data_IF_719961281465
#
_entry.id   IF_719961281465
#
_cell.length_a   1.000
_cell.length_b   1.000
_cell.length_c   1.000
_cell.angle_alpha   90.00
_cell.angle_beta   90.00
_cell.angle_gamma   90.00
#
_symmetry.space_group_name_H-M   'P 1'
#
loop_
_entity.id
_entity.type
_entity.pdbx_description
1 polymer ?
#
# COMPACT_ATOMS: atom_id res chain seq x y z
N UNK A 1 6.75 3.14 -4.11
CA UNK A 1 6.88 2.25 -3.47
C UNK A 1 5.48 1.69 -3.41
N UNK A 2 5.73 -0.01 -2.95
CA UNK A 2 4.95 -1.29 -2.00
C UNK A 2 3.18 -0.09 -1.86
N UNK A 3 3.42 0.32 -0.69
CA UNK A 3 2.62 1.39 -0.24
C UNK A 3 1.59 1.98 -1.07
N UNK A 4 2.25 2.92 -1.96
CA UNK A 4 1.22 3.40 -2.73
C UNK A 4 0.40 2.70 -3.72
N UNK A 5 1.65 1.65 -4.12
CA UNK A 5 0.79 0.79 -4.97
C UNK A 5 -0.29 -0.31 -4.65
N UNK A 6 -0.05 -0.63 -3.32
CA UNK A 6 -0.97 -1.01 -2.38
C UNK A 6 -3.03 0.06 -2.57
N UNK A 7 -2.26 0.81 -1.90
CA UNK A 7 -3.44 2.00 -1.96
C UNK A 7 -4.13 2.37 -3.50
N UNK A 8 -3.40 2.11 -4.57
CA UNK A 8 -3.65 2.81 -5.62
C UNK A 8 -4.80 1.45 -6.20
N UNK A 9 -4.32 0.09 -5.68
CA UNK A 9 -4.50 -1.12 -6.20
C UNK A 9 -6.33 -1.00 -5.79
N UNK A 10 -6.33 -1.17 -4.45
CA UNK A 10 -7.34 -0.82 -3.95
C UNK A 10 -8.40 0.29 -4.47
N UNK A 11 -8.61 1.12 -4.85
CA UNK A 11 -9.16 2.08 -5.46
C UNK A 11 -9.31 1.45 -7.14
N UNK A 12 -8.38 1.04 -7.64
CA UNK A 12 -8.64 0.49 -8.94
C UNK A 12 -9.83 -1.06 -9.11
N UNK A 13 -9.81 -1.69 -8.13
CA UNK A 13 -10.21 -2.63 -7.74
C UNK A 13 -12.03 -2.22 -7.45
N UNK A 14 -12.06 -1.09 -6.57
CA UNK A 14 -13.08 -0.01 -6.55
C UNK A 14 -13.96 -0.01 -7.57
N UNK A 15 -13.13 0.97 -8.57
CA UNK A 15 -13.27 1.61 -9.88
C UNK A 15 -13.79 0.18 -10.96
N UNK A 16 -13.05 -0.33 -10.87
CA UNK A 16 -12.83 -1.89 -11.88
C UNK A 16 -14.78 -2.46 -11.68
N UNK A 17 -15.24 -2.39 -10.21
CA UNK A 17 -16.16 -2.90 -9.74
C UNK A 17 -17.57 -1.87 -10.32
N UNK A 18 -17.06 -0.50 -10.42
CA UNK A 18 -17.75 0.55 -10.50
C UNK A 18 -18.25 0.82 -12.26
N UNK A 19 -17.35 0.51 -12.78
CA UNK A 19 -17.62 0.10 -14.27
C UNK A 19 -18.19 -0.51 -14.77
N UNK A 20 -18.17 -2.12 -13.75
CA UNK A 20 -18.28 -3.17 -14.14
C UNK A 20 -17.17 -3.79 -15.24
N UNK A 21 -16.03 -3.56 -15.62
CA UNK A 21 -14.97 -4.43 -16.04
C UNK A 21 -14.29 -5.30 -15.33
N UNK A 22 -14.05 -6.44 -15.86
CA UNK A 22 -12.78 -6.93 -15.03
C UNK A 22 -12.25 -6.58 -15.29
N UNK A 23 -10.61 -6.27 -13.89
CA UNK A 23 -9.34 -5.87 -13.45
C UNK A 23 -8.65 -6.85 -13.70
N UNK A 24 -7.72 -6.44 -14.46
CA UNK A 24 -6.57 -7.14 -14.80
C UNK A 24 -5.83 -6.95 -13.82
N UNK A 25 -5.30 -7.50 -12.89
CA UNK A 25 -4.76 -7.66 -11.59
C UNK A 25 -3.49 -6.98 -11.95
N UNK A 26 -2.73 -5.65 -11.70
CA UNK A 26 -1.15 -5.73 -12.42
C UNK A 26 -0.16 -6.26 -11.34
N UNK A 27 0.95 -6.35 -11.86
CA UNK A 27 2.23 -6.98 -11.15
C UNK A 27 2.70 -5.72 -10.11
N UNK A 28 3.23 -6.34 -8.81
CA UNK A 28 3.67 -5.17 -7.98
C UNK A 28 4.75 -5.18 -8.81
N UNK A 29 5.26 -3.32 -9.05
CA UNK A 29 6.45 -2.71 -9.68
C UNK A 29 7.44 -2.80 -8.22
N UNK A 30 8.55 -3.91 -8.33
CA UNK A 30 9.94 -3.71 -7.30
C UNK A 30 10.93 -3.31 -8.65
N UNK A 31 12.18 -3.90 -8.48
CA UNK A 31 13.15 -3.85 -9.24
C UNK A 31 12.61 -4.61 -10.82
N UNK A 32 11.97 -5.30 -10.76
CA UNK A 32 11.07 -5.96 -11.90
C UNK A 32 9.64 -6.13 -11.62
N UNK A 33 8.68 -6.62 -12.10
CA UNK A 33 7.25 -6.77 -11.91
C UNK A 33 7.30 -8.06 -11.26
N UNK A 34 6.53 -7.96 -10.39
CA UNK A 34 6.01 -9.33 -9.28
C UNK A 34 4.56 -9.72 -9.63
N UNK A 35 4.01 -10.93 -10.09
CA UNK A 35 2.52 -10.88 -10.39
C UNK A 35 2.55 -10.90 -9.05
N UNK A 36 0.88 -10.86 -8.91
CA UNK A 36 -0.17 -10.25 -7.88
C UNK A 36 -0.14 -11.36 -7.09
N UNK A 37 -0.46 -12.51 -7.51
CA UNK A 37 -0.16 -13.98 -6.88
C UNK A 37 1.00 -14.55 -6.38
N UNK A 38 2.09 -13.76 -6.50
CA UNK A 38 3.22 -14.33 -5.50
C UNK A 38 3.05 -13.73 -4.27
N UNK A 39 2.81 -12.68 -4.32
CA UNK A 39 2.23 -12.04 -2.58
C UNK A 39 1.00 -12.09 -1.91
N UNK A 40 -0.16 -12.15 -2.85
CA UNK A 40 -1.92 -12.32 -2.34
C UNK A 40 -2.58 -13.53 -3.25
N UNK A 41 -3.77 -13.52 -2.61
CA UNK A 41 -4.42 -14.77 -3.22
C UNK A 41 -5.15 -14.03 -4.45
N UNK A 42 -5.08 -14.26 -5.51
CA UNK A 42 -6.20 -13.91 -6.49
C UNK A 42 -7.93 -14.06 -6.09
N UNK A 43 -7.91 -15.30 -5.54
CA UNK A 43 -8.91 -16.11 -5.46
C UNK A 43 -10.03 -14.99 -4.68
N UNK A 44 -9.25 -14.76 -3.60
CA UNK A 44 -10.69 -13.39 -2.80
C UNK A 44 -10.34 -12.11 -3.39
N UNK A 45 -9.67 -12.07 -4.14
CA UNK A 45 -10.64 -10.60 -4.56
C UNK A 45 -11.77 -10.99 -5.47
N UNK A 46 -11.98 -12.10 -6.25
CA UNK A 46 -13.35 -12.43 -7.15
C UNK A 46 -14.25 -12.57 -6.65
N UNK A 47 -14.32 -12.92 -5.11
CA UNK A 47 -15.45 -12.25 -3.80
C UNK A 47 -16.06 -10.84 -4.02
N UNK A 48 -15.09 -10.21 -4.07
CA UNK A 48 -15.45 -8.59 -4.19
C UNK A 48 -16.20 -8.47 -6.41
N UNK A 49 -15.31 -8.76 -7.10
CA UNK A 49 -15.45 -8.13 -8.69
C UNK A 49 -14.64 -9.86 -9.11
N UNK A 50 -14.70 -9.60 -10.37
CA UNK A 50 -14.31 -9.71 -11.80
C UNK A 50 -12.66 -9.79 -11.75
N UNK A 51 -11.72 -10.58 -11.43
CA UNK A 51 -10.44 -10.16 -11.71
C UNK A 51 -10.03 -11.35 -12.39
N UNK A 52 -8.30 -11.06 -13.43
CA UNK A 52 -7.26 -11.89 -13.66
C UNK A 52 -6.11 -11.38 -13.67
N UNK A 53 -5.18 -12.11 -13.28
CA UNK A 53 -4.18 -11.50 -13.31
C UNK A 53 -3.07 -11.25 -14.63
N UNK A 54 -2.50 -10.04 -14.80
CA UNK A 54 -2.06 -9.68 -15.60
C UNK A 54 -1.07 -10.73 -16.22
N UNK A 55 -0.25 -11.94 -16.29
CA UNK A 55 -0.09 -12.89 -17.12
C UNK A 55 -0.70 -13.35 -17.68
N UNK A 56 -1.73 -14.35 -16.40
CA UNK A 56 -2.81 -14.84 -17.45
C UNK A 56 -4.01 -14.78 -18.24
N UNK A 57 -3.76 -12.99 -17.84
CA UNK A 57 -4.92 -12.18 -19.13
C UNK A 57 -3.74 -11.73 -20.54
N UNK A 58 -2.45 -11.88 -20.08
CA UNK A 58 -1.89 -11.50 -21.27
C UNK A 58 -1.48 -12.40 -22.10
N UNK A 59 -1.54 -14.46 -21.66
CA UNK A 59 -0.94 -14.96 -22.14
C UNK A 59 -2.15 -15.52 -22.83
N UNK A 60 -3.71 -15.85 -22.07
CA UNK A 60 -4.96 -16.58 -22.41
C UNK A 60 -5.89 -15.75 -23.27
N UNK A 61 -6.05 -14.26 -23.12
CA UNK A 61 -6.76 -13.75 -23.42
C UNK A 61 -6.17 -12.64 -24.62
N UNK A 62 -5.34 -11.91 -24.00
CA UNK A 62 -5.18 -10.38 -24.89
C UNK A 62 -4.87 -11.11 -26.11
N UNK A 63 -4.05 -12.19 -26.57
CA UNK A 63 -4.35 -12.42 -28.24
C UNK A 63 -5.37 -12.27 -28.90
N UNK A 64 -6.06 -12.35 -28.61
CA UNK A 64 -7.70 -12.76 -29.27
C UNK A 64 -8.13 -11.25 -28.68
N UNK A 65 -8.77 -10.37 -27.38
CA UNK A 65 -9.26 -9.28 -27.26
C UNK A 65 -8.87 -8.02 -27.08
N UNK A 66 -7.08 -8.30 -27.01
CA UNK A 66 -6.38 -7.17 -27.31
C UNK A 66 -4.95 -7.58 -28.17
N UNK A 67 -5.21 -7.98 -29.30
CA UNK A 67 -3.64 -7.78 -29.65
C UNK A 67 -2.93 -7.01 -30.50
N UNK A 68 -1.94 -7.09 -31.11
CA UNK A 68 -0.84 -6.28 -30.61
C UNK A 68 -0.97 -4.65 -31.47
N UNK A 69 -1.41 -4.67 -32.77
CA UNK A 69 -1.99 -3.91 -33.57
C UNK A 69 -3.25 -2.96 -33.18
N UNK A 70 -4.12 -3.35 -31.98
CA UNK A 70 -5.33 -2.66 -31.24
C UNK A 70 -4.27 -2.09 -29.67
N UNK A 71 -3.55 -2.19 -29.30
CA UNK A 71 -3.33 -1.63 -27.98
C UNK A 71 -3.07 0.08 -28.13
N UNK A 72 -4.46 0.17 -27.53
CA UNK A 72 -4.58 1.68 -27.30
C UNK A 72 -4.24 2.00 -25.84
N UNK A 73 -3.69 2.89 -25.66
CA UNK A 73 -3.26 3.51 -24.31
C UNK A 73 -3.98 4.48 -23.77
N UNK A 74 -4.38 4.64 -22.49
CA UNK A 74 -5.27 6.00 -22.08
C UNK A 74 -4.80 6.55 -20.89
N UNK A 75 -4.61 7.99 -21.15
CA UNK A 75 -4.08 8.98 -20.16
C UNK A 75 -4.66 10.13 -20.14
N UNK A 76 -5.23 10.58 -18.20
CA UNK A 76 -5.79 12.19 -18.16
C UNK A 76 -4.97 13.02 -19.17
N UNK A 77 -5.70 13.87 -19.25
CA UNK A 77 -4.79 15.39 -19.47
C UNK A 77 -5.90 16.09 -19.97
N UNK A 78 -5.29 17.31 -19.64
CA UNK A 78 -6.44 18.02 -19.49
C UNK A 78 -6.56 18.96 -21.62
N UNK A 79 -7.44 19.07 -21.69
CA UNK A 79 -7.95 19.61 -22.81
C UNK A 79 -7.48 20.18 -23.62
N UNK A 80 -6.33 20.73 -23.45
CA UNK A 80 -5.22 22.31 -24.25
C UNK A 80 -3.92 20.44 -24.26
N UNK A 81 -3.91 19.87 -23.91
CA UNK A 81 -2.62 19.11 -23.95
C UNK A 81 -2.75 17.95 -25.23
N UNK A 82 -1.67 18.00 -26.21
CA UNK A 82 -2.19 17.05 -27.22
C UNK A 82 -1.71 15.95 -26.39
N UNK A 83 -2.42 14.84 -27.11
CA UNK A 83 -2.21 13.23 -27.14
C UNK A 83 -0.60 12.64 -26.76
N UNK A 84 -0.21 13.21 -27.46
CA UNK A 84 1.37 12.68 -27.58
C UNK A 84 1.99 12.92 -25.71
N UNK A 85 1.51 13.22 -25.45
CA UNK A 85 1.91 13.93 -23.84
C UNK A 85 1.63 12.86 -22.89
N UNK A 86 0.53 11.92 -23.51
CA UNK A 86 0.19 10.40 -23.51
C UNK A 86 1.69 9.66 -22.51
N UNK A 87 2.50 9.21 -23.57
CA UNK A 87 3.99 8.65 -23.34
C UNK A 87 3.77 7.36 -22.48
N UNK A 88 3.29 6.55 -22.61
CA UNK A 88 2.24 5.48 -21.66
C UNK A 88 3.68 4.89 -21.43
N UNK A 89 4.79 4.67 -21.80
CA UNK A 89 6.06 4.18 -21.82
C UNK A 89 7.54 4.47 -21.61
N UNK A 90 7.00 6.32 -21.33
CA UNK A 90 8.35 6.80 -21.29
C UNK A 90 8.69 6.74 -19.65
N UNK A 91 9.61 6.81 -19.19
CA UNK A 91 10.68 6.94 -17.89
C UNK A 91 10.13 5.66 -17.24
N UNK A 92 10.63 5.93 -16.26
CA UNK A 92 10.71 4.67 -14.76
C UNK A 92 9.77 4.93 -14.16
N UNK A 93 9.12 4.55 -13.35
CA UNK A 93 8.92 3.10 -13.60
C UNK A 93 7.50 2.10 -15.15
N UNK A 94 7.25 3.24 -15.69
CA UNK A 94 6.05 2.94 -16.92
C UNK A 94 6.77 2.10 -17.91
N UNK A 95 8.25 2.48 -18.44
CA UNK A 95 8.91 1.70 -19.51
C UNK A 95 8.89 -0.22 -19.07
N UNK A 96 9.62 -0.08 -18.11
CA UNK A 96 9.93 -1.11 -17.90
C UNK A 96 8.52 -2.21 -17.15
N UNK A 97 7.66 -1.59 -16.86
CA UNK A 97 6.15 -2.09 -16.11
C UNK A 97 5.87 -2.70 -18.18
N UNK A 98 5.23 -2.46 -18.41
CA UNK A 98 4.80 -2.47 -20.24
C UNK A 98 6.06 -3.37 -20.58
N UNK A 99 7.16 -3.13 -20.46
CA UNK A 99 8.20 -3.82 -21.46
C UNK A 99 8.11 -5.77 -21.17
N UNK A 100 8.08 -5.52 -19.22
CA UNK A 100 7.66 -6.86 -19.29
C UNK A 100 6.65 -7.82 -18.91
N UNK A 101 5.84 -6.88 -19.06
CA UNK A 101 4.24 -7.23 -20.35
C UNK A 101 4.66 -7.49 -21.44
N UNK A 102 5.38 -7.38 -22.61
CA UNK A 102 5.49 -7.31 -23.54
C UNK A 102 4.35 -6.57 -24.59
N UNK A 103 3.59 -5.37 -23.61
CA UNK A 103 3.10 -4.37 -23.97
C UNK A 103 3.61 -3.56 -24.95
N UNK A 104 3.27 -2.79 -26.16
CA UNK A 104 3.39 -1.80 -26.93
C UNK A 104 2.37 -1.05 -27.48
N UNK A 105 2.03 0.02 -27.22
CA UNK A 105 1.01 0.97 -27.41
C UNK A 105 0.74 1.31 -29.29
N UNK A 106 0.15 0.91 -29.72
CA UNK A 106 -0.14 1.67 -31.11
C UNK A 106 -0.60 3.17 -31.36
N UNK A 107 -1.24 3.60 -30.77
CA UNK A 107 -2.01 4.69 -30.13
C UNK A 107 -2.05 4.75 -28.50
N UNK A 108 -2.31 6.42 -28.26
CA UNK A 108 -2.73 6.64 -27.24
C UNK A 108 -4.40 7.73 -27.31
N UNK A 109 -5.33 7.59 -26.05
CA UNK A 109 -6.29 8.40 -26.04
C UNK A 109 -6.35 9.52 -24.88
N UNK A 110 -7.00 10.19 -25.17
CA UNK A 110 -6.90 10.96 -23.92
C UNK A 110 -8.23 10.98 -23.26
N UNK A 111 -8.82 11.39 -21.66
CA UNK A 111 -9.71 11.88 -21.44
C UNK A 111 -10.01 12.36 -20.06
N UNK A 112 -10.48 13.23 -19.66
CA UNK A 112 -11.20 14.26 -18.55
C UNK A 112 -12.17 13.57 -17.66
N UNK A 113 -12.04 12.15 -16.87
CA UNK A 113 -12.66 11.79 -15.96
C UNK A 113 -12.28 11.53 -14.90
N UNK A 114 -13.53 11.66 -13.44
CA UNK A 114 -13.16 11.39 -12.68
C UNK A 114 -13.29 9.89 -12.29
N UNK A 115 -12.79 9.49 -11.04
CA UNK A 115 -12.76 7.54 -10.84
C UNK A 115 -14.16 7.31 -9.89
N UNK A 116 -15.33 8.26 -9.99
CA UNK A 116 -16.42 8.44 -8.65
C UNK A 116 -17.87 7.86 -9.90
N UNK A 117 -18.57 7.85 -8.86
CA UNK A 117 -19.73 7.08 -9.31
C UNK A 117 -20.65 7.77 -9.81
N UNK A 118 -20.12 9.25 -10.16
CA UNK A 118 -21.02 10.72 -10.87
C UNK A 118 -20.34 10.18 -12.06
N UNK A 119 -18.79 9.90 -12.40
CA UNK A 119 -18.38 9.73 -14.48
C UNK A 119 -18.86 8.54 -14.55
N UNK A 120 -19.55 7.66 -13.93
CA UNK A 120 -19.63 6.14 -15.09
C UNK A 120 -20.60 6.21 -16.05
N UNK A 121 -21.39 6.55 -16.12
CA UNK A 121 -22.16 7.08 -17.57
C UNK A 121 -21.39 7.64 -18.36
N UNK A 122 -20.22 8.26 -17.77
CA UNK A 122 -19.33 9.03 -19.22
C UNK A 122 -18.44 8.03 -19.47
N UNK A 123 -17.85 7.42 -18.78
CA UNK A 123 -16.83 6.36 -19.15
C UNK A 123 -17.82 5.22 -19.90
N UNK A 124 -18.69 4.75 -19.40
CA UNK A 124 -19.60 3.78 -20.56
C UNK A 124 -19.53 4.22 -21.51
N UNK A 125 -20.14 5.68 -22.11
CA UNK A 125 -20.53 6.36 -23.10
C UNK A 125 -19.23 6.93 -23.70
N UNK A 126 -18.27 6.83 -23.11
CA UNK A 126 -16.89 7.48 -24.31
C UNK A 126 -16.24 6.13 -24.49
N UNK A 127 -16.22 5.12 -23.73
CA UNK A 127 -15.30 3.75 -23.62
C UNK A 127 -16.37 2.60 -23.64
N UNK A 128 -16.80 2.31 -24.10
CA UNK A 128 -18.15 1.23 -24.40
C UNK A 128 -16.98 -0.29 -24.40
N UNK A 129 -17.47 -1.14 -23.90
CA UNK A 129 -16.45 -2.78 -23.94
C UNK A 129 -16.71 -3.58 -25.09
N UNK A 130 -17.75 -3.16 -26.35
CA UNK A 130 -17.61 -3.45 -27.73
C UNK A 130 -16.75 -3.04 -28.33
N UNK A 131 -16.52 -1.77 -28.56
CA UNK A 131 -15.75 -0.79 -28.94
C UNK A 131 -13.85 -0.54 -28.69
N UNK A 132 -13.97 -0.83 -26.83
CA UNK A 132 -12.52 -0.94 -26.42
C UNK A 132 -13.06 -1.47 -25.36
N UNK A 133 -12.57 -3.11 -25.61
CA UNK A 133 -12.53 -4.38 -24.65
C UNK A 133 -11.34 -4.07 -23.30
N UNK A 134 -10.43 -3.21 -23.82
CA UNK A 134 -9.26 -3.18 -22.93
C UNK A 134 -9.11 -1.84 -22.56
N UNK A 135 -9.13 -1.34 -21.08
CA UNK A 135 -8.64 0.47 -20.92
C UNK A 135 -7.55 0.15 -20.45
N UNK A 136 -6.23 0.66 -20.86
CA UNK A 136 -4.89 0.70 -20.57
C UNK A 136 -4.39 2.18 -20.11
N UNK A 137 -4.98 1.85 -19.09
CA UNK A 137 -4.42 3.18 -18.28
C UNK A 137 -3.15 3.60 -17.94
N UNK A 138 -2.43 4.68 -18.01
CA UNK A 138 -1.09 5.52 -17.82
C UNK A 138 -0.67 5.02 -16.37
N UNK A 139 -1.42 5.43 -14.85
CA UNK A 139 -1.28 4.71 -13.81
C UNK A 139 -2.82 4.47 -13.18
N UNK A 140 -3.08 4.14 -11.60
CA UNK A 140 -3.86 3.55 -11.48
C UNK A 140 -5.40 4.35 -11.48
N UNK A 141 -6.21 4.10 -11.64
CA UNK A 141 -7.47 4.89 -11.93
C UNK A 141 -8.07 5.36 -9.93
N UNK A 142 -7.11 5.66 -9.46
CA UNK A 142 -7.21 6.06 -7.73
C UNK A 142 -6.90 6.81 -7.16
N UNK A 143 -7.36 7.45 -5.99
CA UNK A 143 -6.95 8.53 -5.45
C UNK A 143 -5.23 7.96 -4.54
N UNK A 144 -4.86 8.74 -4.20
CA UNK A 144 -3.65 9.24 -3.17
C UNK A 144 -3.23 10.09 -2.23
N UNK A 145 -3.90 10.01 -0.98
CA UNK A 145 -3.98 8.54 -0.63
C UNK A 145 -5.38 8.13 -0.22
N UNK A 146 -5.64 6.79 -0.46
CA UNK A 146 -6.58 6.37 -0.45
C UNK A 146 -7.91 6.74 -0.31
N UNK A 147 -9.26 6.57 -0.58
CA UNK A 147 -10.39 7.13 0.09
C UNK A 147 -10.94 6.37 1.29
N UNK A 148 -11.43 6.75 2.28
CA UNK A 148 -11.82 5.72 3.18
C UNK A 148 -13.05 4.94 3.39
N UNK A 149 -13.57 5.29 2.38
CA UNK A 149 -14.11 4.02 1.81
C UNK A 149 -13.70 2.63 1.53
N UNK A 150 -12.77 2.95 0.94
CA UNK A 150 -12.11 1.58 0.48
C UNK A 150 -11.27 1.27 0.95
N UNK A 151 -10.80 1.76 2.94
CA UNK A 151 -9.78 1.04 3.11
C UNK A 151 -10.24 -0.71 3.71
N UNK A 152 -11.62 -0.58 4.04
CA UNK A 152 -12.19 -2.03 3.95
C UNK A 152 -12.04 -2.96 3.30
N UNK A 153 -11.83 -2.86 1.89
CA UNK A 153 -11.32 -3.71 0.62
C UNK A 153 -10.21 -4.44 1.12
N UNK A 154 -9.27 -3.90 2.17
CA UNK A 154 -7.98 -4.98 2.53
C UNK A 154 -8.37 -6.03 2.32
N UNK A 155 -9.85 -6.74 3.40
CA UNK A 155 -10.14 -7.80 3.38
C UNK A 155 -9.70 -8.60 2.23
N UNK A 156 -10.42 -8.38 1.21
CA UNK A 156 -9.81 -9.28 0.18
C UNK A 156 -8.62 -9.20 -0.30
N UNK A 157 -7.63 -8.87 -0.04
CA UNK A 157 -6.03 -8.92 -0.38
C UNK A 157 -5.65 -9.87 0.94
N UNK A 158 -5.86 -10.95 0.87
CA UNK A 158 -5.45 -12.11 1.73
C UNK A 158 -3.86 -12.68 1.22
N UNK A 159 -3.18 -12.60 2.12
CA UNK A 159 -1.72 -13.40 1.81
C UNK A 159 -1.90 -14.45 0.72
N UNK A 160 -1.06 -14.79 0.15
CA UNK A 160 -0.18 -16.03 -0.20
C UNK A 160 0.38 -17.17 0.67
N UNK A 161 0.02 -18.51 0.32
CA UNK A 161 0.28 -19.15 1.43
C UNK A 161 1.77 -19.36 1.46
N UNK A 162 2.67 -19.46 -0.05
CA UNK A 162 3.96 -18.78 0.53
C UNK A 162 4.59 -17.88 1.32
N UNK A 163 3.77 -16.94 0.91
CA UNK A 163 4.03 -15.16 2.23
C UNK A 163 4.00 -16.16 3.28
N UNK A 164 2.91 -16.77 3.89
CA UNK A 164 2.62 -17.12 4.71
C UNK A 164 3.35 -17.93 5.32
N UNK A 165 3.89 -19.07 4.56
CA UNK A 165 4.71 -20.10 5.44
C UNK A 165 6.12 -19.40 5.65
N UNK A 166 6.42 -18.15 4.88
CA UNK A 166 8.04 -17.54 5.53
C UNK A 166 7.62 -16.76 6.77
N UNK A 167 6.13 -16.47 7.30
CA UNK A 167 6.10 -15.81 7.97
C UNK A 167 5.90 -16.57 9.16
N UNK A 168 5.44 -17.37 9.36
CA UNK A 168 5.25 -18.45 10.42
C UNK A 168 6.33 -19.24 10.80
N UNK A 169 7.54 -19.37 9.75
CA UNK A 169 8.93 -19.70 10.13
C UNK A 169 9.69 -18.92 10.65
N UNK A 170 9.85 -17.40 10.41
CA UNK A 170 10.19 -16.36 11.15
C UNK A 170 9.39 -16.39 12.43
N UNK A 171 8.09 -16.05 12.84
CA UNK A 171 7.09 -16.50 14.19
C UNK A 171 8.06 -17.50 14.73
N UNK A 172 8.27 -18.57 14.41
CA UNK A 172 8.50 -19.88 14.94
C UNK A 172 9.92 -19.46 15.68
N UNK A 173 10.98 -19.25 14.33
CA UNK A 173 12.28 -18.98 14.36
C UNK A 173 12.80 -17.93 15.70
N UNK A 174 12.10 -16.93 15.27
CA UNK A 174 12.68 -15.60 16.65
C UNK A 174 11.46 -15.29 17.47
N UNK A 175 10.51 -15.75 17.97
CA UNK A 175 9.71 -16.01 19.13
C UNK A 175 9.16 -17.39 19.41
N UNK A 176 9.46 -18.32 18.94
CA UNK A 176 8.86 -19.62 19.22
C UNK A 176 7.39 -19.30 19.45
N UNK A 177 6.58 -18.99 18.53
CA UNK A 177 5.61 -18.26 18.57
C UNK A 177 4.56 -17.78 19.52
N UNK A 178 5.65 -17.07 20.59
CA UNK A 178 5.19 -16.53 21.19
C UNK A 178 4.55 -14.60 20.85
N UNK A 179 3.99 -14.37 21.74
CA UNK A 179 3.32 -12.98 21.57
C UNK A 179 4.53 -12.25 20.77
N UNK A 180 4.64 -11.19 20.02
CA UNK A 180 5.19 -9.95 19.84
C UNK A 180 4.67 -8.79 19.44
N UNK A 181 5.75 -7.97 19.74
CA UNK A 181 4.77 -6.15 19.66
C UNK A 181 5.49 -5.95 18.51
N UNK A 182 5.01 -5.41 17.32
CA UNK A 182 5.59 -5.67 15.69
C UNK A 182 5.45 -3.89 15.93
N UNK A 183 6.58 -3.13 15.42
CA UNK A 183 6.66 -1.82 14.87
C UNK A 183 7.71 -1.32 13.78
N UNK A 184 7.29 0.28 13.38
CA UNK A 184 7.71 0.23 12.01
C UNK A 184 7.89 1.80 12.32
N UNK A 185 9.73 1.44 11.98
CA UNK A 185 10.42 2.73 11.82
C UNK A 185 10.41 2.85 10.67
N UNK A 186 10.21 4.51 10.08
CA UNK A 186 10.49 5.18 8.89
C UNK A 186 11.14 6.39 9.31
N UNK A 187 12.85 6.06 8.94
CA UNK A 187 13.52 6.87 9.45
C UNK A 187 14.51 7.39 8.70
N UNK A 188 15.07 6.83 7.67
CA UNK A 188 15.50 6.84 6.48
C UNK A 188 15.96 8.96 5.76
N UNK A 189 16.44 8.99 5.43
CA UNK A 189 17.00 10.43 4.94
C UNK A 189 15.90 11.42 4.30
N UNK A 190 15.45 10.42 3.31
CA UNK A 190 14.42 10.71 2.54
C UNK A 190 12.69 11.24 3.00
N UNK A 191 12.72 10.34 4.03
CA UNK A 191 12.06 10.14 5.20
C UNK A 191 11.57 11.82 6.01
N UNK A 192 12.84 11.75 6.38
CA UNK A 192 13.31 13.41 6.75
C UNK A 192 12.90 14.32 6.69
N UNK A 193 13.60 14.09 5.20
CA UNK A 193 13.03 15.71 4.20
C UNK A 193 12.06 15.96 4.16
N UNK A 194 10.94 14.87 4.06
CA UNK A 194 9.70 14.73 3.82
C UNK A 194 8.56 15.52 4.87
N UNK A 195 9.19 14.87 5.93
CA UNK A 195 8.73 15.30 7.02
C UNK A 195 8.75 16.81 7.87
N UNK A 196 10.36 17.27 7.12
CA UNK A 196 10.84 19.04 7.79
C UNK A 196 9.72 20.12 8.08
N UNK A 197 8.87 20.09 6.98
CA UNK A 197 8.08 21.31 6.90
C UNK A 197 6.49 20.74 6.72
N UNK A 198 6.52 19.51 7.50
CA UNK A 198 4.95 19.21 7.66
C UNK A 198 3.71 19.77 8.37
N UNK A 199 4.25 20.67 9.30
CA UNK A 199 3.45 21.30 10.05
C UNK A 199 3.12 22.65 9.30
N UNK A 200 3.71 22.85 8.62
CA UNK A 200 3.35 24.87 7.56
C UNK A 200 2.60 24.78 6.78
N UNK A 201 2.09 23.45 6.15
CA UNK A 201 0.66 22.90 5.72
C UNK A 201 -0.46 23.04 6.44
N UNK A 202 -0.44 22.92 7.97
CA UNK A 202 -1.90 22.66 8.25
C UNK A 202 -2.75 21.73 7.60
N UNK A 203 -2.07 20.67 7.39
CA UNK A 203 -3.52 19.16 6.38
C UNK A 203 -3.86 18.44 7.72
N UNK A 204 -4.54 17.86 7.35
CA UNK A 204 -4.79 16.48 7.84
C UNK A 204 -4.91 15.31 7.24
N UNK A 205 -4.70 15.67 5.80
CA UNK A 205 -4.11 14.65 4.71
C UNK A 205 -2.54 15.09 4.44
N UNK A 206 -2.15 14.06 4.79
CA UNK A 206 -0.35 14.10 4.19
C UNK A 206 0.14 12.88 3.87
N UNK A 207 0.48 12.18 2.70
CA UNK A 207 0.51 11.20 2.47
C UNK A 207 -0.96 10.07 3.19
N UNK A 208 -0.44 9.24 3.81
CA UNK A 208 -1.02 8.32 4.81
C UNK A 208 -1.97 8.96 5.96
N UNK A 209 -1.57 10.06 6.40
CA UNK A 209 -1.61 10.39 7.63
C UNK A 209 -3.84 9.99 7.87
N UNK A 210 -4.85 10.49 6.78
CA UNK A 210 -5.69 9.95 7.40
C UNK A 210 -6.05 8.30 7.97
N UNK A 211 -5.18 7.78 7.97
CA UNK A 211 -5.33 6.35 8.61
C UNK A 211 -5.37 6.41 10.50
N UNK A 212 -4.69 7.60 10.49
CA UNK A 212 -4.80 8.05 12.14
C UNK A 212 -5.57 8.93 12.54
N UNK A 213 -5.41 10.09 11.85
CA UNK A 213 -6.38 11.58 11.85
C UNK A 213 -8.01 11.37 11.72
N UNK A 214 -8.27 10.51 10.31
CA UNK A 214 -9.70 10.48 10.08
C UNK A 214 -10.68 9.98 11.70
N UNK A 215 -9.82 8.91 12.33
CA UNK A 215 -10.59 8.36 13.28
C UNK A 215 -10.64 9.70 14.83
N UNK A 216 -10.09 11.00 15.03
CA UNK A 216 -9.82 11.75 15.78
C UNK A 216 -11.47 12.70 15.67
N UNK A 217 -12.64 12.44 15.13
CA UNK A 217 -12.80 13.38 14.65
C UNK A 217 -12.97 14.79 14.16
N UNK A 218 -13.41 15.44 13.08
CA UNK A 218 -13.64 16.79 12.62
C UNK A 218 -13.10 17.96 13.91
N UNK A 219 -13.87 17.73 14.70
CA UNK A 219 -14.11 18.87 15.83
C UNK A 219 -12.32 19.00 16.72
N UNK A 220 -11.91 17.83 16.43
CA UNK A 220 -9.96 18.29 16.93
C UNK A 220 -9.40 18.97 15.27
N UNK A 221 -8.81 19.83 15.80
CA UNK A 221 -7.52 21.22 15.38
C UNK A 221 -6.31 20.07 15.27
N UNK A 222 -6.34 18.89 15.29
CA UNK A 222 -5.52 17.64 14.74
C UNK A 222 -5.00 17.62 13.75
N UNK A 223 -3.80 18.66 13.15
CA UNK A 223 -3.01 18.67 11.92
C UNK A 223 -1.89 17.12 11.79
N UNK A 224 -1.09 17.27 10.97
CA UNK A 224 0.29 16.18 10.92
C UNK A 224 1.03 17.33 11.11
N UNK A 225 1.70 16.74 12.42
CA UNK A 225 2.76 17.25 13.39
C UNK A 225 3.99 16.57 13.07
N UNK A 226 5.20 17.10 13.42
CA UNK A 226 6.86 16.48 12.89
C UNK A 226 6.94 15.17 13.87
N UNK A 227 6.29 15.18 15.07
CA UNK A 227 6.69 14.50 16.01
C UNK A 227 5.80 12.63 15.23
N UNK A 228 4.47 13.20 14.75
CA UNK A 228 3.77 11.87 13.97
C UNK A 228 4.55 12.06 12.92
N UNK A 229 5.12 12.54 11.98
CA UNK A 229 5.58 12.13 10.43
C UNK A 229 6.98 11.15 10.71
N UNK A 230 7.66 12.00 11.92
CA UNK A 230 9.20 11.66 12.04
C UNK A 230 9.23 11.87 13.55
N UNK A 231 9.12 10.88 14.11
CA UNK A 231 9.06 10.94 16.00
C UNK A 231 10.37 10.59 16.55
N UNK A 232 10.81 11.67 17.56
CA UNK A 232 12.00 11.06 18.42
C UNK A 232 12.31 10.07 18.88
N UNK A 233 13.35 9.43 18.68
CA UNK A 233 13.88 8.58 19.89
C UNK A 233 13.38 7.96 20.99
N UNK A 234 13.51 9.57 22.11
CA UNK A 234 12.84 9.34 22.98
C UNK A 234 11.07 9.23 23.09
N UNK A 235 10.47 9.77 22.06
CA UNK A 235 9.09 9.26 21.91
C UNK A 235 8.92 7.56 21.33
N UNK A 236 9.31 7.31 20.21
CA UNK A 236 9.54 6.15 20.10
C UNK A 236 9.76 4.94 21.44
N UNK A 237 10.99 5.30 22.00
CA UNK A 237 11.23 4.72 23.35
C UNK A 237 10.21 4.34 24.67
N UNK A 238 9.30 5.81 24.35
CA UNK A 238 8.87 6.09 25.51
C UNK A 238 7.27 5.27 25.63
N UNK A 239 6.62 5.43 24.45
CA UNK A 239 5.53 5.06 23.67
C UNK A 239 5.61 3.16 24.12
N UNK A 240 6.67 2.79 23.71
CA UNK A 240 7.32 1.32 23.13
C UNK A 240 7.00 0.82 24.81
N UNK A 241 8.13 1.40 25.61
CA UNK A 241 7.89 1.20 26.67
C UNK A 241 6.73 0.98 27.61
N UNK A 242 5.77 2.31 27.42
CA UNK A 242 4.23 1.92 27.60
C UNK A 242 3.54 0.54 27.01
N UNK A 243 4.00 0.74 26.22
CA UNK A 243 3.37 -0.42 25.51
C UNK A 243 3.45 -2.03 26.03
N UNK A 244 5.33 -2.46 26.41
CA UNK A 244 5.60 -3.09 26.53
C UNK A 244 5.04 -3.53 28.62
N UNK A 245 4.84 -2.41 29.01
CA UNK A 245 4.50 -2.47 30.17
C UNK A 245 2.93 -2.74 30.51
N UNK A 246 2.03 -2.47 29.37
CA UNK A 246 0.68 -2.78 29.11
C UNK A 246 0.24 -3.98 28.39
N UNK A 247 0.91 -4.74 27.83
CA UNK A 247 0.78 -5.97 27.39
C UNK A 247 1.54 -7.10 27.82
N UNK A 248 2.36 -6.48 28.47
CA UNK A 248 3.47 -8.00 29.11
C UNK A 248 4.09 -8.28 28.28
N UNK A 249 4.01 -7.77 26.69
CA UNK A 249 4.90 -8.70 25.75
C UNK A 249 6.26 -8.20 25.57
N UNK A 250 7.41 -8.98 25.76
CA UNK A 250 8.82 -8.97 25.76
C UNK A 250 9.65 -8.86 24.33
N UNK A 251 8.67 -9.72 23.19
CA UNK A 251 9.39 -9.93 21.89
C UNK A 251 9.22 -8.73 21.12
N UNK A 252 10.13 -7.98 20.66
CA UNK A 252 9.68 -6.81 19.65
C UNK A 252 10.15 -7.01 18.16
N UNK A 253 9.59 -7.02 17.38
CA UNK A 253 9.83 -7.05 16.10
C UNK A 253 9.75 -5.48 15.38
N UNK A 254 10.75 -5.41 14.71
CA UNK A 254 11.43 -3.92 14.46
C UNK A 254 11.67 -4.38 12.50
N UNK A 255 10.47 -3.45 12.01
CA UNK A 255 10.76 -3.26 10.53
C UNK A 255 11.07 -1.59 10.43
N UNK A 256 12.20 -1.52 9.38
CA UNK A 256 12.68 -0.34 9.36
C UNK A 256 12.91 0.28 7.97
N UNK A 257 13.14 1.18 7.60
CA UNK A 257 13.83 1.15 6.23
C UNK A 257 14.77 2.12 6.44
N UNK A 258 15.50 2.01 7.87
CA UNK A 258 17.18 2.73 8.05
C UNK A 258 17.81 1.95 9.48
N UNK A 259 16.88 2.76 10.31
CA UNK A 259 17.38 2.55 11.48
C UNK A 259 16.89 1.35 12.23
N UNK A 260 17.35 0.42 12.95
CA UNK A 260 16.36 -0.70 13.34
C UNK A 260 16.29 -0.06 15.18
N UNK A 261 17.41 0.58 15.57
CA UNK A 261 17.55 1.35 17.04
C UNK A 261 17.07 0.29 18.00
N UNK A 262 18.44 -1.62 17.52
CA UNK A 262 17.89 -1.99 18.65
C UNK A 262 18.67 -2.50 19.98
N UNK A 263 19.74 -1.27 19.94
CA UNK A 263 20.78 -1.09 21.49
C UNK A 263 20.06 -0.41 22.29
N UNK A 264 19.33 0.88 21.63
CA UNK A 264 18.71 2.06 21.99
C UNK A 264 17.53 1.43 22.53
N UNK A 265 16.30 0.07 22.33
CA UNK A 265 15.31 -0.20 22.63
C UNK A 265 15.58 -0.98 24.00
N UNK A 266 16.64 -2.25 23.77
CA UNK A 266 17.30 -2.61 24.68
C UNK A 266 18.07 -2.28 26.29
N UNK A 267 18.74 -1.47 25.89
CA UNK A 267 19.18 -0.83 26.88
C UNK A 267 17.97 0.33 27.51
N UNK A 268 17.18 1.05 27.52
CA UNK A 268 15.89 1.68 27.83
C UNK A 268 14.61 0.39 28.14
N UNK A 269 14.50 -0.17 28.24
CA UNK A 269 13.95 -1.56 28.59
C UNK A 269 14.52 -2.95 29.46
N UNK A 270 16.17 -2.43 29.26
CA UNK A 270 16.58 -3.53 30.31
C UNK A 270 16.16 -4.26 31.15
N UNK A 271 15.07 -3.22 32.39
CA UNK A 271 14.56 -3.61 33.17
C UNK A 271 13.13 -4.43 32.71
N UNK A 272 12.87 -4.81 31.67
CA UNK A 272 11.41 -5.33 31.11
C UNK A 272 12.25 -6.71 30.84
N UNK A 273 13.52 -6.68 30.33
CA UNK A 273 14.36 -8.12 29.54
C UNK A 273 14.06 -8.41 28.11
N UNK A 274 13.76 -7.08 27.67
CA UNK A 274 13.24 -7.60 25.76
C UNK A 274 13.89 -8.14 25.53
N UNK A 275 13.38 -8.86 24.39
CA UNK A 275 13.87 -9.34 23.20
C UNK A 275 13.42 -8.93 21.82
N UNK A 276 14.67 -7.84 20.88
CA UNK A 276 14.21 -7.36 19.70
C UNK A 276 15.36 -8.27 18.80
N UNK A 277 14.32 -7.85 18.15
CA UNK A 277 14.73 -8.33 16.37
C UNK A 277 14.56 -7.43 15.17
N UNK A 278 15.41 -7.24 14.43
CA UNK A 278 15.13 -6.91 13.12
C UNK A 278 15.51 -7.83 12.19
N UNK A 279 14.84 -7.97 11.33
CA UNK A 279 14.65 -9.29 9.91
C UNK A 279 15.82 -8.86 8.99
N UNK A 280 15.24 -7.72 8.10
CA UNK A 280 15.79 -7.27 7.09
C UNK A 280 15.39 -8.18 5.91
N UNK A 281 14.35 -8.36 6.01
CA UNK A 281 13.79 -9.68 4.60
C UNK A 281 13.90 -8.84 3.35
N UNK A 282 14.74 -10.13 2.94
CA UNK A 282 14.65 -9.79 1.11
C UNK A 282 13.38 -9.17 0.61
N UNK A 283 12.47 -9.50 1.03
CA UNK A 283 10.99 -8.86 0.74
C UNK A 283 10.39 -7.80 1.60
N UNK A 284 10.15 -6.62 1.19
CA UNK A 284 9.51 -5.54 2.11
C UNK A 284 8.06 -6.21 2.78
N UNK A 285 7.12 -7.40 1.58
CA UNK A 285 6.41 -7.71 2.18
C UNK A 285 6.12 -8.89 3.26
N UNK A 286 7.20 -9.16 3.58
CA UNK A 286 7.34 -10.08 4.11
C UNK A 286 7.56 -9.26 6.40
N UNK A 287 7.90 -8.24 5.82
CA UNK A 287 8.25 -7.14 7.33
C UNK A 287 6.20 -6.87 7.32
N UNK A 288 5.77 -6.26 6.13
CA UNK A 288 4.05 -5.75 6.39
C UNK A 288 3.25 -7.18 6.72
N UNK A 289 3.55 -8.74 6.70
CA UNK A 289 3.00 -9.35 6.85
C UNK A 289 3.32 -9.84 8.33
N UNK A 290 4.32 -9.80 8.65
CA UNK A 290 4.70 -9.94 9.94
C UNK A 290 4.29 -9.03 10.88
N UNK A 291 3.97 -7.58 10.48
CA UNK A 291 3.65 -6.12 11.48
C UNK A 291 2.05 -6.43 11.18
N UNK A 292 1.58 -7.17 10.42
CA UNK A 292 0.34 -7.38 10.13
C UNK A 292 -0.48 -8.39 11.63
N UNK A 293 0.56 -9.65 11.30
CA UNK A 293 0.12 -10.67 12.50
C UNK A 293 1.05 -10.57 13.87
N UNK A 294 1.37 -9.13 14.36
CA UNK A 294 1.79 -9.03 15.56
C UNK A 294 0.82 -8.75 16.56
N UNK A 295 1.17 -9.53 17.74
CA UNK A 295 0.29 -9.30 19.35
C UNK A 295 -0.51 -7.94 19.58
N UNK A 296 0.76 -6.81 18.85
CA UNK A 296 0.13 -5.25 19.11
C UNK A 296 1.37 -4.49 17.85
N UNK A 297 0.66 -3.58 17.20
CA UNK A 297 1.46 -3.12 16.26
C UNK A 297 1.95 -1.46 17.01
N UNK A 298 2.88 -0.70 16.40
CA UNK A 298 3.15 0.45 16.13
C UNK A 298 3.43 0.89 15.32
N UNK A 299 3.33 2.25 14.22
CA UNK A 299 3.17 2.86 13.17
C UNK A 299 3.65 3.86 12.93
N UNK A 300 4.35 3.87 11.94
CA UNK A 300 4.35 5.08 11.42
C UNK A 300 2.75 6.21 10.46
N UNK A 301 1.72 6.96 11.21
CA UNK A 301 0.77 7.50 10.35
C UNK A 301 0.71 8.17 8.94
N UNK A 302 1.92 8.60 8.77
CA UNK A 302 2.25 9.15 7.55
C UNK A 302 2.39 8.25 6.05
N UNK A 303 3.18 6.93 7.14
CA UNK A 303 3.54 6.00 5.89
C UNK A 303 2.89 5.22 5.31
N UNK A 304 2.30 4.99 3.89
CA UNK A 304 1.89 4.25 3.53
C UNK A 304 2.01 2.96 3.07
N UNK A 305 3.15 2.48 3.96
CA UNK A 305 3.80 0.95 4.54
C UNK A 305 2.91 1.08 5.53
N UNK A 306 2.77 1.50 6.61
CA UNK A 306 2.09 1.31 7.85
C UNK A 306 0.77 1.13 7.44
N UNK A 307 0.10 1.91 6.43
CA UNK A 307 -1.41 1.86 6.15
C UNK A 307 -1.92 0.80 5.72
N UNK A 308 -1.03 -0.10 4.84
CA UNK A 308 -1.11 -1.63 4.62
C UNK A 308 -1.36 -2.44 5.72
N UNK A 309 -0.21 -2.31 6.52
CA UNK A 309 -0.26 -3.19 7.93
C UNK A 309 -2.03 -2.50 8.80
N UNK A 310 -1.67 -1.43 8.78
CA UNK A 310 -2.94 -0.71 9.74
C UNK A 310 -4.33 -1.67 8.95
N UNK A 311 -4.12 -1.50 7.83
CA UNK A 311 -5.84 -1.91 7.75
C UNK A 311 -6.00 -3.43 7.51
N UNK A 312 -5.01 -4.11 7.76
CA UNK A 312 -4.71 -5.71 7.32
C UNK A 312 -5.48 -5.72 8.53
N UNK A 313 -5.13 -5.13 9.80
CA UNK A 313 -5.22 -5.35 11.72
C UNK A 313 -6.76 -5.06 11.62
N UNK A 314 -7.28 -3.82 11.18
CA UNK A 314 -8.43 -3.44 11.26
C UNK A 314 -9.48 -4.53 10.68
N UNK A 315 -9.36 -5.43 9.54
CA UNK A 315 -9.97 -6.22 9.10
C UNK A 315 -9.86 -7.18 10.40
N UNK A 316 -9.15 -7.33 10.93
CA UNK A 316 -9.16 -8.48 12.30
C UNK A 316 -9.25 -7.99 13.60
N UNK A 317 -10.15 -6.62 13.98
CA UNK A 317 -9.95 -5.65 15.15
C UNK A 317 -8.18 -5.93 15.82
N UNK A 318 -7.99 -5.88 15.43
CA UNK A 318 -5.92 -6.22 16.13
C UNK A 318 -5.85 -5.09 16.48
N UNK A 319 -5.39 -4.74 17.51
CA UNK A 319 -4.60 -3.02 18.49
C UNK A 319 -3.38 -2.73 17.58
N UNK A 320 -3.76 -1.23 17.70
CA UNK A 320 -2.52 -0.74 16.47
C UNK A 320 -2.84 0.91 17.44
N UNK A 321 -1.41 1.49 17.49
CA UNK A 321 -1.07 2.69 17.70
C UNK A 321 -0.22 3.26 16.75
N UNK A 322 -0.17 4.37 16.61
CA UNK A 322 1.05 5.42 16.37
C UNK A 322 1.84 6.19 16.77
N UNK A 323 2.85 6.21 16.32
CA UNK A 323 4.05 7.58 16.96
C UNK A 323 3.32 9.06 17.13
N UNK A 324 4.02 9.55 17.76
CA UNK A 324 3.10 10.96 18.01
C UNK A 324 1.92 11.46 18.99
N UNK A 325 1.04 10.02 19.06
CA UNK A 325 -0.21 10.29 19.55
C UNK A 325 0.20 9.64 21.48
N UNK A 326 -0.65 10.23 22.00
CA UNK A 326 -0.69 9.93 23.73
C UNK A 326 -1.77 8.76 23.33
N UNK A 327 -1.41 7.71 24.01
CA UNK A 327 -2.18 6.74 24.13
C UNK A 327 -2.16 6.68 26.16
#
# INVERSE_FOLDING_TARGET
RFGNQAEHFLGGLAFSKLINRTLIVPPWRTYKNIPYSEWFQIESLRSYHRVIDAEDFMQNLAPRVWPNESRIGFCWLPADRPKSECQMKEGNPFESFWNELNVSFVDTTTYQLHYDEYSVNQWQKLFPADRYPVLALKGAPASYPMLAEHRQLQKYMTWSEQIMDEVRQHQKKLFNNEPYIGIHLRNDIDWERSCTNVESYKTRSYMASPQCLDQLGASTNSYVTHKICYPSDEEILRLLKNIVLRTRIRNIYVATDKRPMIKEIEEHLAAQRVYVTHLDPWLPVIDVAMLAHADYFIGNCVSSFTSVIKRARDVHDLPTAFWGFSN
#
